data_IF_705686008583
#
_entry.id   IF_705686008583
#
_cell.length_a   1.000
_cell.length_b   1.000
_cell.length_c   1.000
_cell.angle_alpha   90.00
_cell.angle_beta   90.00
_cell.angle_gamma   90.00
#
_symmetry.space_group_name_H-M   'P 1'
#
loop_
_entity.id
_entity.type
_entity.pdbx_description
1 polymer ?
#
# COMPACT_ATOMS: atom_id res chain seq x y z
N UNK A 1 9.85 -2.96 1.97
CA UNK A 1 11.11 -2.06 2.99
C UNK A 1 11.97 -3.36 3.92
N UNK A 2 13.01 -3.36 4.13
CA UNK A 2 13.70 -4.30 5.00
C UNK A 2 13.54 -2.67 6.64
N UNK A 3 13.18 -4.35 7.91
CA UNK A 3 12.75 -3.68 9.26
C UNK A 3 13.41 -4.78 9.46
N UNK A 4 14.37 -4.41 10.82
CA UNK A 4 14.75 -5.48 11.57
C UNK A 4 14.99 -6.95 11.20
N UNK A 5 15.71 -6.87 10.05
CA UNK A 5 16.38 -7.57 9.13
C UNK A 5 15.63 -8.38 8.45
N UNK A 6 14.15 -8.14 8.42
CA UNK A 6 13.22 -8.92 7.36
C UNK A 6 12.19 -8.13 6.62
N UNK A 7 11.88 -8.21 5.55
CA UNK A 7 11.29 -7.70 4.56
C UNK A 7 9.82 -7.41 4.61
N UNK A 8 9.03 -6.47 4.98
CA UNK A 8 7.91 -6.02 5.39
C UNK A 8 7.52 -5.38 4.11
N UNK A 9 6.07 -5.71 4.24
CA UNK A 9 5.38 -4.96 3.00
C UNK A 9 4.44 -3.89 3.51
N UNK A 10 4.29 -2.88 3.01
CA UNK A 10 3.75 -1.31 3.88
C UNK A 10 2.76 -0.84 3.12
N UNK A 11 2.60 -0.76 1.64
CA UNK A 11 1.49 -0.94 0.91
C UNK A 11 1.37 -1.81 -0.34
N UNK A 12 -0.09 -2.60 -0.58
CA UNK A 12 -0.32 -3.30 -1.96
C UNK A 12 -1.04 -2.78 -2.86
N UNK A 13 -0.99 -2.87 -3.93
CA UNK A 13 -2.28 -2.59 -5.07
C UNK A 13 -2.52 -3.76 -5.57
N UNK A 14 -3.70 -4.22 -5.66
CA UNK A 14 -4.08 -5.29 -6.35
C UNK A 14 -4.99 -5.23 -7.17
N UNK A 15 -5.78 -6.02 -8.05
CA UNK A 15 -6.64 -6.06 -8.96
C UNK A 15 -8.21 -7.33 -8.35
N UNK A 16 -7.61 -8.18 -7.50
CA UNK A 16 -8.33 -9.43 -6.94
C UNK A 16 -9.74 -9.54 -6.98
N UNK A 17 -10.91 -9.96 -7.06
CA UNK A 17 -11.81 -9.91 -7.15
C UNK A 17 -12.96 -8.93 -8.40
N UNK A 18 -11.91 -8.66 -9.04
CA UNK A 18 -12.21 -8.01 -10.08
C UNK A 18 -12.15 -6.58 -9.97
N UNK A 19 -12.13 -5.49 -8.67
CA UNK A 19 -11.83 -4.60 -8.20
C UNK A 19 -10.54 -4.14 -7.41
N UNK A 20 -10.08 -3.23 -8.27
CA UNK A 20 -8.50 -2.86 -7.92
C UNK A 20 -8.86 -1.94 -6.59
N UNK A 21 -8.12 -2.60 -5.86
CA UNK A 21 -7.77 -2.03 -4.45
C UNK A 21 -6.51 -1.82 -3.69
N UNK A 22 -6.23 -1.02 -2.79
CA UNK A 22 -5.18 -1.05 -1.80
C UNK A 22 -4.98 -1.50 -0.56
N UNK A 23 -3.96 -2.37 -0.14
CA UNK A 23 -3.94 -2.85 0.97
C UNK A 23 -3.03 -2.10 2.08
N UNK A 24 -2.99 -1.50 2.87
CA UNK A 24 -2.38 -0.41 3.82
C UNK A 24 -1.87 -1.52 4.91
N UNK A 25 -0.79 -1.75 4.87
CA UNK A 25 -0.15 -2.81 5.78
C UNK A 25 0.41 -1.78 6.83
N UNK A 26 -0.28 -2.26 8.84
CA UNK A 26 0.45 -2.00 10.28
C UNK A 26 1.33 -3.36 9.69
N UNK A 27 2.75 -2.46 11.20
CA UNK A 27 3.57 -3.45 11.63
C UNK A 27 3.32 -4.50 12.01
N UNK A 28 2.72 -4.42 12.68
CA UNK A 28 1.85 -5.98 13.27
C UNK A 28 1.00 -6.80 12.51
N UNK A 29 1.19 -6.29 11.06
CA UNK A 29 0.66 -7.04 10.01
C UNK A 29 -0.86 -6.72 9.52
N UNK A 30 -1.67 -6.31 10.59
CA UNK A 30 -3.06 -5.51 10.48
C UNK A 30 -3.41 -5.17 8.34
N UNK A 31 -4.40 -5.09 8.11
CA UNK A 31 -4.48 -4.69 6.95
C UNK A 31 -5.77 -3.81 6.90
N UNK A 32 -5.60 -2.57 6.49
CA UNK A 32 -6.92 -1.71 6.23
C UNK A 32 -6.98 -1.86 4.52
N UNK A 33 -7.91 -2.40 4.19
CA UNK A 33 -8.18 -2.42 2.81
C UNK A 33 -9.14 -1.07 1.83
N UNK A 34 -8.51 -0.67 0.94
CA UNK A 34 -9.09 0.78 0.45
C UNK A 34 -9.50 0.59 -0.89
N UNK A 35 -11.06 0.90 -1.60
CA UNK A 35 -11.47 0.04 -2.82
C UNK A 35 -10.63 1.84 -3.60
N UNK A 36 -10.21 1.13 -4.65
CA UNK A 36 -9.93 2.31 -5.63
C UNK A 36 -11.10 2.21 -6.52
N UNK A 37 -11.64 3.20 -7.25
CA UNK A 37 -12.89 3.70 -7.98
C UNK A 37 -12.13 4.36 -9.52
N UNK A 38 -11.34 3.21 -10.03
CA UNK A 38 -11.24 4.04 -11.26
C UNK A 38 -12.06 3.07 -12.67
N UNK A 39 -12.24 3.91 -13.48
CA UNK A 39 -12.97 3.17 -14.90
C UNK A 39 -12.35 2.11 -15.41
N UNK A 40 -11.18 1.51 -15.24
CA UNK A 40 -10.49 0.17 -15.85
C UNK A 40 -9.26 -0.11 -15.09
N UNK A 41 -8.33 -1.23 -15.17
CA UNK A 41 -7.71 -1.10 -14.11
C UNK A 41 -6.15 -0.85 -15.13
N UNK A 42 -6.43 -0.51 -16.04
CA UNK A 42 -5.18 0.63 -16.44
C UNK A 42 -4.93 1.71 -15.52
N UNK A 43 -6.20 2.20 -15.79
CA UNK A 43 -5.86 3.63 -14.84
C UNK A 43 -5.89 3.43 -13.68
N UNK A 44 -5.93 2.40 -13.21
CA UNK A 44 -5.75 1.99 -11.83
C UNK A 44 -4.28 1.65 -11.11
N UNK A 45 -3.50 1.19 -12.41
CA UNK A 45 -2.29 0.95 -12.72
C UNK A 45 -1.41 1.76 -12.67
N UNK A 46 -1.51 2.81 -13.54
CA UNK A 46 -0.83 4.22 -13.53
C UNK A 46 -0.92 4.70 -12.62
N UNK A 47 -1.71 4.70 -11.71
CA UNK A 47 -2.43 5.22 -10.50
C UNK A 47 -1.16 4.70 -9.33
N UNK A 48 -1.49 3.43 -9.29
CA UNK A 48 -0.57 2.55 -8.38
C UNK A 48 0.55 2.89 -8.84
N UNK A 49 1.82 2.79 -9.79
CA UNK A 49 2.65 3.38 -10.04
C UNK A 49 3.31 5.08 -9.86
N UNK A 50 2.26 5.73 -9.75
CA UNK A 50 1.91 6.96 -9.78
C UNK A 50 2.40 7.31 -8.01
N UNK A 51 1.34 6.87 -7.03
CA UNK A 51 1.08 7.08 -5.99
C UNK A 51 2.42 6.10 -5.07
N UNK A 52 3.07 4.91 -5.59
CA UNK A 52 4.20 4.74 -4.78
C UNK A 52 4.84 5.14 -4.70
N UNK A 53 5.70 6.06 -6.23
CA UNK A 53 6.63 6.98 -6.76
C UNK A 53 6.13 7.88 -5.66
N UNK A 54 5.30 8.99 -6.16
CA UNK A 54 5.34 10.11 -5.57
C UNK A 54 5.23 9.98 -3.47
N UNK A 55 4.79 8.95 -3.34
CA UNK A 55 4.21 8.64 -1.58
C UNK A 55 5.26 7.86 -1.06
N UNK A 56 6.39 7.44 -1.56
CA UNK A 56 6.82 6.01 -0.79
C UNK A 56 7.46 6.50 0.54
N UNK A 57 7.79 7.60 0.76
CA UNK A 57 8.38 8.32 1.80
C UNK A 57 7.29 8.33 2.99
N UNK A 58 6.17 8.87 2.37
CA UNK A 58 4.91 9.24 3.12
C UNK A 58 4.50 8.13 3.70
N UNK A 59 4.37 6.70 3.03
CA UNK A 59 4.06 5.32 3.29
C UNK A 59 5.21 4.78 4.17
N UNK A 60 6.06 4.83 4.22
CA UNK A 60 7.04 4.56 5.27
C UNK A 60 7.24 5.31 6.99
N UNK A 61 7.18 6.27 6.41
CA UNK A 61 6.70 7.05 7.61
C UNK A 61 5.49 6.70 8.78
N UNK A 62 4.39 6.95 8.00
CA UNK A 62 3.52 6.17 8.60
C UNK A 62 3.29 4.60 9.37
N UNK A 63 4.26 3.76 8.25
CA UNK A 63 4.10 2.48 8.90
C UNK A 63 5.22 2.56 10.23
N UNK A 64 5.97 3.30 10.08
CA UNK A 64 7.23 3.40 11.79
C UNK A 64 6.31 4.22 12.83
N UNK A 65 5.37 4.79 12.12
CA UNK A 65 4.59 6.39 13.70
C UNK A 65 3.66 4.83 14.14
N UNK A 66 2.90 4.15 13.32
CA UNK A 66 1.94 3.25 14.06
C UNK A 66 2.69 2.05 14.60
N UNK A 67 3.64 1.95 14.38
CA UNK A 67 4.43 1.01 14.97
C UNK A 67 5.00 1.20 16.69
N UNK A 68 4.96 2.56 16.85
CA UNK A 68 5.42 3.38 18.21
C UNK A 68 4.67 3.30 19.12
N UNK A 69 3.13 3.18 18.88
CA UNK A 69 2.09 3.27 19.47
C UNK A 69 2.13 1.46 20.02
#
# INVERSE_FOLDING_TARGET
MLVKGKWAAVVRYDTAHGQPHTDVISPDGTKEKRLLHFPNFSDAFSYAQEDVKANWERHRERYFLEGKK
#
